data_IF_436623580779
#
_entry.id   IF_436623580779
#
_cell.length_a   1.000
_cell.length_b   1.000
_cell.length_c   1.000
_cell.angle_alpha   90.00
_cell.angle_beta   90.00
_cell.angle_gamma   90.00
#
_symmetry.space_group_name_H-M   'P 1'
#
loop_
_entity.id
_entity.type
_entity.pdbx_description
1 polymer ?
#
# COMPACT_ATOMS: atom_id res chain seq x y z
N UNK A 1 4.85 -15.11 -25.91
CA UNK A 1 3.09 -14.46 -25.40
C UNK A 1 3.66 -13.12 -24.91
N UNK A 2 3.64 -11.90 -25.32
CA UNK A 2 3.87 -11.02 -24.35
C UNK A 2 2.66 -11.11 -22.92
N UNK A 3 3.15 -10.87 -21.92
CA UNK A 3 2.70 -10.95 -21.27
C UNK A 3 2.38 -9.22 -20.89
N UNK A 4 1.05 -8.95 -21.29
CA UNK A 4 0.58 -7.51 -21.18
C UNK A 4 0.72 -7.11 -19.92
N UNK A 5 1.76 -6.45 -19.46
CA UNK A 5 2.26 -6.11 -17.97
C UNK A 5 1.66 -4.33 -18.02
N UNK A 6 1.19 -3.98 -17.95
CA UNK A 6 0.54 -2.93 -17.59
C UNK A 6 1.58 -2.28 -16.97
N UNK A 7 2.17 -0.94 -17.74
CA UNK A 7 2.84 -0.10 -16.68
C UNK A 7 1.78 1.05 -16.82
N UNK A 8 0.76 1.15 -17.07
CA UNK A 8 -0.12 1.74 -16.43
C UNK A 8 -0.17 2.39 -14.85
N UNK A 9 0.15 3.09 -14.08
CA UNK A 9 0.63 3.41 -13.23
C UNK A 9 -1.02 3.44 -11.84
N UNK A 10 -2.05 4.21 -13.32
CA UNK A 10 -3.63 4.14 -11.96
C UNK A 10 -4.19 2.49 -11.86
N UNK A 11 -3.71 2.00 -13.01
CA UNK A 11 -4.04 0.40 -13.20
C UNK A 11 -3.56 -0.41 -12.50
N UNK A 12 -2.43 0.04 -12.16
CA UNK A 12 -1.14 -0.90 -11.38
C UNK A 12 -1.73 -0.41 -9.92
N UNK A 13 -2.38 0.55 -9.47
CA UNK A 13 -2.93 1.25 -7.87
C UNK A 13 -4.06 0.45 -7.94
N UNK A 14 -5.13 0.11 -8.82
CA UNK A 14 -6.08 -0.50 -9.20
C UNK A 14 -6.54 -1.92 -8.98
N UNK A 15 -5.52 -2.19 -9.27
CA UNK A 15 -4.78 -3.78 -8.72
C UNK A 15 -4.49 -3.99 -7.73
N UNK A 16 -3.18 -3.55 -7.34
CA UNK A 16 -3.40 -3.48 -6.02
C UNK A 16 -4.36 -3.20 -4.89
N UNK A 17 -5.16 -2.37 -5.51
CA UNK A 17 -6.31 -2.38 -4.40
C UNK A 17 -7.55 -3.50 -4.15
N UNK A 18 -7.34 -4.18 -5.34
CA UNK A 18 -8.02 -5.06 -5.79
C UNK A 18 -7.60 -6.24 -5.03
N UNK A 19 -6.32 -6.67 -4.80
CA UNK A 19 -5.75 -7.47 -3.91
C UNK A 19 -5.68 -7.78 -2.78
N UNK A 20 -5.24 -6.09 -1.85
CA UNK A 20 -5.55 -5.73 -0.71
C UNK A 20 -6.80 -6.18 0.00
N UNK A 21 -7.78 -5.98 -1.04
CA UNK A 21 -9.52 -5.95 -0.28
C UNK A 21 -9.85 -7.59 -0.75
N UNK A 22 -9.18 -8.44 -1.60
CA UNK A 22 -9.62 -9.65 -2.03
C UNK A 22 -8.81 -10.14 -1.39
N UNK A 23 -7.99 -10.18 -1.11
CA UNK A 23 -6.60 -11.29 -0.08
C UNK A 23 -7.46 -11.71 1.40
N UNK A 24 -8.22 -12.84 1.26
CA UNK A 24 -8.75 -13.43 2.52
C UNK A 24 -7.94 -13.80 3.77
N UNK A 25 -6.71 -13.68 3.63
CA UNK A 25 -5.49 -14.53 4.67
C UNK A 25 -5.17 -13.05 5.73
N UNK A 26 -4.06 -13.34 5.63
CA UNK A 26 -3.11 -12.41 6.17
C UNK A 26 -3.14 -10.44 6.22
N UNK A 27 -4.02 -10.25 5.21
CA UNK A 27 -4.74 -8.75 5.09
C UNK A 27 -6.18 -8.82 5.08
N UNK A 28 -6.88 -9.66 5.90
CA UNK A 28 -8.08 -10.06 6.35
C UNK A 28 -9.21 -8.24 6.54
N UNK A 29 -8.08 -8.13 7.87
CA UNK A 29 -8.31 -6.92 8.31
C UNK A 29 -8.03 -5.42 7.97
N UNK A 30 -7.09 -5.72 6.27
CA UNK A 30 -6.43 -4.14 5.46
C UNK A 30 -7.60 -4.00 5.08
N UNK A 31 -7.96 -2.75 4.98
CA UNK A 31 -9.08 -1.77 4.51
C UNK A 31 -8.37 -0.35 3.38
N UNK A 32 -9.09 -0.30 2.49
CA UNK A 32 -8.89 1.16 1.50
C UNK A 32 -9.52 2.02 1.67
N UNK A 33 -8.90 3.20 2.60
CA UNK A 33 -9.93 4.70 2.60
C UNK A 33 -9.66 5.39 1.27
N UNK A 34 -10.52 6.43 1.56
CA UNK A 34 -10.34 7.72 0.62
C UNK A 34 -9.52 8.10 -0.84
N UNK A 35 -10.30 6.49 -1.56
CA UNK A 35 -10.33 6.38 -2.77
C UNK A 35 -10.47 7.29 -3.61
N UNK A 36 -9.96 7.65 -4.57
CA UNK A 36 -9.98 8.70 -5.91
C UNK A 36 -10.13 7.63 -6.86
N UNK A 37 -11.28 7.38 -7.63
CA UNK A 37 -11.17 6.30 -8.70
C UNK A 37 -11.16 7.00 -10.00
N UNK A 38 -11.04 8.70 -10.32
CA UNK A 38 -10.68 9.13 -10.98
C UNK A 38 -9.71 10.55 -10.99
N UNK A 39 -8.35 9.44 -10.15
CA UNK A 39 -7.19 10.24 -9.67
C UNK A 39 -6.31 10.65 -11.28
N UNK A 40 -6.08 11.83 -11.15
CA UNK A 40 -5.60 12.19 -12.25
C UNK A 40 -3.32 12.09 -11.92
N UNK A 41 -2.86 11.40 -12.83
CA UNK A 41 -1.23 10.86 -11.92
C UNK A 41 -0.59 12.25 -12.65
N UNK A 42 0.50 12.18 -11.72
CA UNK A 42 1.51 13.69 -11.95
C UNK A 42 2.60 12.81 -12.16
N UNK A 43 4.20 13.25 -12.38
CA UNK A 43 5.64 13.21 -12.27
C UNK A 43 5.88 13.28 -10.95
N UNK A 44 5.24 13.87 -9.80
CA UNK A 44 5.43 13.82 -8.74
C UNK A 44 4.83 12.73 -7.76
N UNK A 45 4.20 11.89 -8.72
CA UNK A 45 2.76 11.11 -7.74
C UNK A 45 1.52 12.22 -6.99
N UNK A 46 0.35 11.31 -7.23
CA UNK A 46 -1.10 12.04 -6.81
C UNK A 46 -1.23 10.69 -5.79
N UNK A 47 -1.76 11.07 -4.65
CA UNK A 47 -2.37 10.81 -3.70
C UNK A 47 -3.67 9.68 -4.43
N UNK A 48 -3.75 8.14 -4.53
CA UNK A 48 -4.72 7.62 -4.82
C UNK A 48 -5.88 7.21 -3.75
N UNK A 49 -5.21 6.61 -2.70
CA UNK A 49 -6.11 6.36 -1.66
C UNK A 49 -5.01 5.80 -0.64
N UNK A 50 -5.89 5.95 0.59
CA UNK A 50 -4.74 5.20 2.08
C UNK A 50 -4.87 3.66 2.12
N UNK A 51 -4.40 3.36 3.03
CA UNK A 51 -4.40 1.40 3.47
C UNK A 51 -4.29 1.63 4.63
N UNK A 52 -5.52 0.97 5.26
CA UNK A 52 -5.38 1.04 6.95
C UNK A 52 -5.87 -0.40 7.35
N UNK A 53 -5.43 -0.45 8.82
CA UNK A 53 -5.72 -1.70 9.38
C UNK A 53 -6.87 -1.50 10.11
N UNK A 54 -8.41 -2.42 9.84
CA UNK A 54 -9.52 -2.49 10.88
C UNK A 54 -8.89 -2.79 12.37
N UNK A 55 -9.50 -1.78 13.35
CA UNK A 55 -9.06 -2.40 14.72
C UNK A 55 -10.34 -3.37 15.11
N UNK A 56 -9.78 -5.04 15.42
CA UNK A 56 -10.38 -5.89 15.96
C UNK A 56 -10.47 -5.47 17.45
N UNK A 57 -11.43 -4.86 17.89
CA UNK A 57 -12.22 -4.94 19.80
C UNK A 57 -11.23 -3.71 20.28
N UNK A 58 -11.76 -2.29 19.88
CA UNK A 58 -12.11 -1.50 21.29
C UNK A 58 -13.34 -0.91 21.04
N UNK A 59 -14.04 -1.50 22.48
CA UNK A 59 -15.58 -0.85 22.79
C UNK A 59 -15.61 0.91 22.62
N UNK A 60 -16.22 1.16 20.86
CA UNK A 60 -16.10 2.52 20.49
C UNK A 60 -16.74 3.18 21.56
N UNK A 61 -16.37 4.20 22.56
CA UNK A 61 -16.71 5.12 23.07
C UNK A 61 -16.26 7.02 22.69
N UNK A 62 -17.69 6.81 21.13
CA UNK A 62 -17.72 8.25 20.44
C UNK A 62 -17.10 8.05 19.34
N UNK A 63 -18.31 8.09 18.56
CA UNK A 63 -18.43 8.68 16.97
C UNK A 63 -16.97 8.59 16.40
N UNK A 64 -16.32 7.45 15.80
CA UNK A 64 -15.50 7.65 14.71
C UNK A 64 -15.55 6.63 13.38
N UNK A 65 -16.55 7.12 12.65
CA UNK A 65 -16.79 6.49 11.64
C UNK A 65 -15.38 6.64 10.55
N UNK A 66 -14.82 5.73 10.53
CA UNK A 66 -13.15 5.68 9.57
C UNK A 66 -11.89 5.27 10.54
N UNK A 67 -11.71 5.34 11.96
CA UNK A 67 -10.68 5.06 12.72
C UNK A 67 -10.08 3.85 12.61
N UNK A 68 -9.46 3.41 11.23
CA UNK A 68 -8.76 2.47 11.42
C UNK A 68 -6.98 3.14 11.50
N UNK A 69 -6.54 2.10 11.39
CA UNK A 69 -4.92 2.55 11.81
C UNK A 69 -4.46 2.21 10.71
N UNK A 70 -3.44 3.29 10.45
CA UNK A 70 -2.64 3.76 9.14
C UNK A 70 -1.69 2.79 8.81
N UNK A 71 -1.46 2.18 7.84
CA UNK A 71 -0.08 1.15 7.55
C UNK A 71 0.60 2.49 6.14
N UNK A 72 -0.18 2.65 5.20
CA UNK A 72 0.55 3.41 3.95
C UNK A 72 -0.35 3.96 2.97
N UNK A 73 0.19 4.84 2.48
CA UNK A 73 -0.65 5.83 1.36
C UNK A 73 -0.10 5.51 -0.64
N UNK A 74 -0.84 5.34 -1.21
CA UNK A 74 -0.78 4.70 -2.56
C UNK A 74 -0.64 5.93 -3.44
N UNK A 75 0.39 6.20 -4.60
CA UNK A 75 0.77 7.48 -5.31
C UNK A 75 0.50 6.94 -6.53
N UNK A 76 -0.11 7.47 -7.57
CA UNK A 76 -0.13 6.82 -8.90
C UNK A 76 1.03 7.91 -9.67
N UNK A 77 1.87 7.45 -10.57
CA UNK A 77 2.78 8.36 -11.07
C UNK A 77 2.10 7.37 -13.26
N UNK A 78 2.23 8.47 -14.29
CA UNK A 78 1.93 7.94 -15.53
C UNK A 78 2.25 6.54 -15.57
N UNK A 79 3.38 6.03 -15.13
CA UNK A 79 4.09 4.74 -15.57
C UNK A 79 4.62 3.59 -14.32
N UNK A 80 3.45 4.04 -13.33
CA UNK A 80 3.97 3.42 -12.06
C UNK A 80 3.52 3.90 -10.76
N UNK A 81 2.77 2.73 -9.74
CA UNK A 81 2.31 3.55 -8.75
C UNK A 81 3.64 3.14 -7.61
N UNK A 82 3.69 4.01 -6.57
CA UNK A 82 4.05 3.79 -5.22
C UNK A 82 3.76 3.47 -4.19
N UNK A 83 4.10 2.74 -3.02
CA UNK A 83 3.54 2.36 -1.91
C UNK A 83 4.01 3.58 -0.66
N UNK A 84 3.90 4.13 0.39
CA UNK A 84 4.58 4.62 1.14
C UNK A 84 4.12 3.97 2.26
N UNK A 85 5.04 3.37 2.97
CA UNK A 85 4.92 2.42 4.59
C UNK A 85 5.19 3.61 5.63
N UNK A 86 3.75 3.77 6.14
CA UNK A 86 3.72 5.22 7.86
C UNK A 86 4.17 4.52 9.12
N UNK A 87 3.67 2.89 8.79
CA UNK A 87 4.26 2.15 10.16
C UNK A 87 5.12 1.14 9.70
N UNK A 88 5.99 0.53 10.74
CA UNK A 88 7.20 -0.64 10.33
C UNK A 88 8.02 -0.42 9.27
N UNK A 89 8.73 1.23 9.08
CA UNK A 89 8.98 1.41 7.54
C UNK A 89 10.16 0.28 7.14
N UNK A 90 11.19 -0.99 8.12
CA UNK A 90 12.24 -1.42 8.16
C UNK A 90 11.56 -2.57 7.56
N UNK A 91 10.44 -3.06 8.30
CA UNK A 91 9.77 -4.45 8.19
C UNK A 91 9.49 -4.25 6.52
N UNK A 92 8.59 -3.47 5.97
CA UNK A 92 8.27 -2.95 5.02
C UNK A 92 9.34 -3.11 3.58
N UNK A 93 10.33 -2.51 4.07
CA UNK A 93 11.46 -2.36 3.67
C UNK A 93 12.29 -3.40 3.50
N UNK A 94 12.54 -4.50 4.63
CA UNK A 94 13.20 -5.34 3.74
C UNK A 94 12.60 -6.61 3.40
N UNK A 95 11.18 -6.53 3.95
CA UNK A 95 10.41 -7.87 2.77
C UNK A 95 9.90 -7.08 1.37
N UNK A 96 10.08 -5.63 0.92
CA UNK A 96 9.71 -5.68 -0.32
C UNK A 96 11.25 -5.65 -1.42
N UNK A 97 12.33 -5.65 -0.31
CA UNK A 97 13.95 -6.32 -1.09
C UNK A 97 13.79 -7.67 -1.29
N UNK A 98 13.02 -8.16 -0.50
CA UNK A 98 13.18 -9.90 -0.64
C UNK A 98 12.70 -10.02 -1.76
N UNK A 99 11.61 -9.15 -2.02
CA UNK A 99 10.53 -9.68 -3.16
C UNK A 99 11.42 -9.12 -4.73
N UNK A 100 12.11 -8.75 -4.67
CA UNK A 100 13.04 -8.25 -5.57
C UNK A 100 12.38 -6.72 -6.21
N UNK A 101 11.39 -5.94 -4.95
CA UNK A 101 11.19 -4.53 -5.35
C UNK A 101 12.17 -3.65 -5.39
N UNK A 102 11.96 -2.45 -5.87
CA UNK A 102 12.96 -0.97 -5.56
C UNK A 102 12.33 -0.35 -4.32
N UNK A 103 13.61 -0.25 -3.18
CA UNK A 103 13.16 0.45 -1.78
C UNK A 103 14.07 1.63 -1.92
N UNK A 104 13.11 3.03 -1.27
CA UNK A 104 13.81 4.56 -1.13
C UNK A 104 13.35 4.44 0.32
N UNK A 105 14.12 4.79 1.37
CA UNK A 105 13.97 5.81 2.88
C UNK A 105 13.64 6.87 2.15
N UNK A 106 12.76 7.12 3.16
CA UNK A 106 12.16 8.67 3.20
C UNK A 106 12.34 9.44 4.45
N UNK A 107 13.21 9.92 4.30
CA UNK A 107 13.60 11.02 5.25
C UNK A 107 12.48 12.33 5.83
N UNK A 108 11.46 11.73 6.40
CA UNK A 108 10.32 12.94 6.69
C UNK A 108 10.37 12.35 8.63
N UNK A 109 9.70 12.89 9.34
CA UNK A 109 9.00 12.36 10.72
C UNK A 109 7.80 12.42 11.12
N UNK A 110 7.33 11.03 11.22
CA UNK A 110 8.03 10.02 11.54
C UNK A 110 8.84 9.10 9.83
N UNK A 111 9.54 8.50 10.25
CA UNK A 111 10.24 7.65 8.96
C UNK A 111 9.84 7.05 8.20
N UNK A 112 9.37 7.04 6.69
CA UNK A 112 8.79 6.55 5.75
C UNK A 112 9.34 5.56 4.89
N UNK A 113 8.92 4.54 4.20
CA UNK A 113 9.62 3.59 3.30
C UNK A 113 8.67 3.35 2.04
N UNK A 114 9.35 3.62 1.00
CA UNK A 114 8.58 4.36 0.16
C UNK A 114 9.22 3.07 -0.78
N UNK A 115 8.27 1.97 -1.46
CA UNK A 115 7.98 0.66 -2.42
C UNK A 115 7.74 1.07 -4.05
N UNK A 116 8.19 0.98 -4.69
CA UNK A 116 7.69 1.16 -6.52
C UNK A 116 7.46 -0.07 -7.05
N UNK A 117 6.40 0.04 -7.30
CA UNK A 117 5.29 -1.15 -8.68
C UNK A 117 5.55 -0.41 -9.37
N UNK A 118 6.01 -0.84 -10.33
CA UNK A 118 6.86 -0.59 -11.85
C UNK A 118 6.35 -1.20 -12.65
N UNK A 119 5.21 -2.41 -12.39
CA UNK A 119 4.56 -3.10 -13.67
C UNK A 119 3.63 -4.19 -12.80
N UNK A 120 2.54 -4.42 -13.53
CA UNK A 120 1.28 -5.24 -13.17
C UNK A 120 1.71 -6.67 -11.98
N UNK A 121 3.00 -6.94 -12.65
CA UNK A 121 3.26 -8.48 -11.86
C UNK A 121 3.57 -8.16 -10.52
N UNK A 122 4.30 -6.58 -10.43
CA UNK A 122 5.30 -6.65 -9.10
C UNK A 122 3.87 -6.08 -8.18
N UNK A 123 2.53 -5.98 -8.52
CA UNK A 123 1.58 -5.97 -7.60
C UNK A 123 1.50 -7.34 -6.64
N UNK A 124 2.06 -8.54 -7.21
CA UNK A 124 1.61 -9.66 -6.05
C UNK A 124 3.10 -9.72 -5.41
N UNK A 125 3.93 -8.78 -5.75
CA UNK A 125 5.56 -9.01 -4.69
C UNK A 125 5.54 -7.64 -3.84
N UNK A 126 4.27 -7.17 -4.07
CA UNK A 126 4.54 -6.13 -2.88
C UNK A 126 3.48 -6.40 -1.49
N UNK A 127 2.74 -7.56 -1.86
CA UNK A 127 1.87 -7.96 -0.90
C UNK A 127 2.36 -8.43 0.52
N UNK A 128 3.62 -9.24 0.16
CA UNK A 128 4.40 -9.78 1.38
C UNK A 128 5.05 -8.16 2.18
N UNK A 129 4.98 -7.32 1.78
CA UNK A 129 5.50 -6.11 2.59
C UNK A 129 4.47 -5.64 3.18
N UNK A 130 3.06 -5.70 2.81
CA UNK A 130 1.81 -5.25 4.18
C UNK A 130 1.58 -6.27 4.99
N UNK A 131 2.01 -7.89 4.73
CA UNK A 131 2.08 -8.75 5.74
C UNK A 131 2.58 -8.28 6.95
N UNK A 132 4.07 -8.02 6.15
CA UNK A 132 4.98 -7.88 7.39
C UNK A 132 4.94 -6.75 7.96
N UNK A 133 3.92 -5.42 7.84
CA UNK A 133 3.81 -4.40 8.56
C UNK A 133 2.48 -4.54 9.42
N UNK A 134 1.95 -5.53 8.71
CA UNK A 134 0.34 -5.90 9.91
C UNK A 134 1.51 -6.87 10.95
N UNK A 135 2.29 -7.69 10.32
CA UNK A 135 2.18 -8.66 12.06
C UNK A 135 3.68 -8.04 12.63
N UNK A 136 4.21 -6.86 12.14
CA UNK A 136 5.19 -5.79 13.08
C UNK A 136 3.94 -5.57 14.12
N UNK A 137 2.88 -4.61 13.62
CA UNK A 137 2.19 -3.83 14.37
C UNK A 137 1.28 -4.77 15.40
N UNK A 138 1.18 -5.96 15.06
CA UNK A 138 0.62 -6.84 15.67
C UNK A 138 1.08 -7.34 17.24
N UNK A 139 2.62 -6.70 16.92
CA UNK A 139 3.35 -6.61 18.24
C UNK A 139 3.30 -5.54 19.50
#
# INVERSE_FOLDING_TARGET
MVADRTTDGVRIAQLLASELVGDGDALAAVRVSDADPDVEPTTQGTLAYRVRLDAEDEVSTGESEGAGRPLAEVYVHPERAHVEFVVAPDAAATAAEDSGLRVRPKAVTPPRTVVFVEDGAQVKRVLPAFEAVVSSDAT
#
